data_IF_870951402001
#
_entry.id   IF_870951402001
#
_cell.length_a   1.000
_cell.length_b   1.000
_cell.length_c   1.000
_cell.angle_alpha   90.00
_cell.angle_beta   90.00
_cell.angle_gamma   90.00
#
_symmetry.space_group_name_H-M   'P 1'
#
loop_
_entity.id
_entity.type
_entity.pdbx_description
1 polymer ?
#
# COMPACT_ATOMS: atom_id res chain seq x y z
N UNK A 1 39.06 8.28 26.62
CA UNK A 1 38.70 6.64 25.73
C UNK A 1 37.89 6.59 25.51
N UNK A 2 37.20 6.71 24.36
CA UNK A 2 35.77 6.90 24.27
C UNK A 2 34.72 5.42 24.14
N UNK A 3 34.23 5.82 25.58
CA UNK A 3 32.38 4.88 25.33
C UNK A 3 31.93 5.24 24.18
N UNK A 4 31.64 4.71 23.06
CA UNK A 4 30.54 5.23 22.21
C UNK A 4 31.28 4.10 21.03
N UNK A 5 30.38 2.85 21.07
CA UNK A 5 29.96 1.94 19.75
C UNK A 5 30.01 0.71 20.26
N UNK A 6 28.60 0.53 21.51
CA UNK A 6 28.51 -0.47 21.00
C UNK A 6 27.42 -1.42 20.18
N UNK A 7 26.92 -1.38 18.93
CA UNK A 7 26.69 -2.23 18.13
C UNK A 7 26.43 -3.18 17.98
N UNK A 8 25.41 -4.10 18.53
CA UNK A 8 25.75 -5.33 18.98
C UNK A 8 26.22 -6.18 17.26
N UNK A 9 27.44 -6.70 17.74
CA UNK A 9 27.39 -8.37 16.65
C UNK A 9 26.82 -8.80 17.18
N UNK A 10 25.86 -9.80 16.20
CA UNK A 10 25.10 -10.75 16.36
C UNK A 10 26.19 -12.00 16.21
N UNK A 11 26.21 -12.89 17.70
CA UNK A 11 27.02 -13.99 17.73
C UNK A 11 27.16 -14.98 17.06
N UNK A 12 26.07 -15.22 15.20
CA UNK A 12 26.49 -16.05 14.13
C UNK A 12 26.91 -15.56 13.04
N UNK A 13 27.78 -13.59 13.36
CA UNK A 13 28.35 -13.37 12.45
C UNK A 13 29.53 -13.14 12.80
N UNK A 14 30.90 -13.34 11.90
CA UNK A 14 32.14 -13.35 11.76
C UNK A 14 32.18 -11.45 12.26
N UNK A 15 32.02 -10.93 11.67
CA UNK A 15 32.25 -9.73 11.50
C UNK A 15 30.93 -8.85 11.06
N UNK A 16 31.37 -7.42 11.14
CA UNK A 16 30.28 -6.38 10.78
C UNK A 16 29.97 -6.06 9.53
N UNK A 17 30.99 -6.43 8.72
CA UNK A 17 30.52 -6.26 7.32
C UNK A 17 29.94 -7.36 6.90
N UNK A 18 29.78 -8.55 6.72
CA UNK A 18 28.86 -9.90 7.00
C UNK A 18 27.67 -9.66 7.55
N UNK A 19 27.68 -8.85 8.56
CA UNK A 19 26.47 -8.84 9.41
C UNK A 19 25.63 -7.57 8.18
N UNK A 20 26.31 -6.25 7.99
CA UNK A 20 25.47 -5.42 6.92
C UNK A 20 24.94 -6.21 5.59
N UNK A 21 26.10 -6.48 4.91
CA UNK A 21 25.89 -7.66 3.94
C UNK A 21 24.16 -9.03 4.10
N UNK A 22 24.77 -9.55 5.06
CA UNK A 22 23.47 -10.35 5.07
C UNK A 22 22.00 -9.39 5.35
N UNK A 23 21.95 -8.34 6.12
CA UNK A 23 21.09 -7.72 6.35
C UNK A 23 20.74 -7.20 4.73
N UNK A 24 21.24 -6.51 4.36
CA UNK A 24 21.15 -6.11 2.64
C UNK A 24 20.44 -7.09 1.98
N UNK A 25 21.17 -8.18 1.71
CA UNK A 25 21.06 -9.14 0.76
C UNK A 25 19.21 -9.75 1.54
N UNK A 26 18.95 -9.60 2.78
CA UNK A 26 18.04 -10.38 3.21
C UNK A 26 16.78 -9.17 2.73
N UNK A 27 16.81 -7.37 2.78
CA UNK A 27 16.23 -6.73 2.23
C UNK A 27 15.68 -6.86 0.57
N UNK A 28 16.98 -7.66 -0.04
CA UNK A 28 16.82 -7.31 -1.26
C UNK A 28 15.86 -8.43 -2.13
N UNK A 29 15.93 -9.62 -0.94
CA UNK A 29 15.18 -11.28 -1.50
C UNK A 29 13.70 -10.75 -0.80
N UNK A 30 13.49 -9.95 0.09
CA UNK A 30 12.07 -9.44 0.58
C UNK A 30 11.47 -8.96 -0.61
N UNK A 31 12.50 -7.84 -0.71
CA UNK A 31 11.56 -6.57 -2.42
C UNK A 31 11.17 -7.71 -3.40
N UNK A 32 11.90 -8.56 -3.77
CA UNK A 32 11.78 -9.21 -5.06
C UNK A 32 10.74 -10.30 -4.58
N UNK A 33 10.63 -10.78 -3.24
CA UNK A 33 9.03 -11.87 -2.88
C UNK A 33 7.79 -10.77 -3.31
N UNK A 34 7.88 -9.44 -2.75
CA UNK A 34 7.16 -8.65 -2.84
C UNK A 34 6.54 -8.08 -3.96
N UNK A 35 7.70 -7.90 -5.14
CA UNK A 35 7.62 -7.43 -6.68
C UNK A 35 6.46 -8.52 -7.23
N UNK A 36 7.10 -9.80 -7.01
CA UNK A 36 6.24 -11.34 -7.58
C UNK A 36 5.30 -11.35 -6.92
N UNK A 37 4.80 -10.91 -5.79
CA UNK A 37 3.51 -11.16 -5.28
C UNK A 37 1.95 -10.08 -6.36
N UNK A 38 2.93 -8.74 -6.02
CA UNK A 38 2.25 -7.75 -6.70
C UNK A 38 2.31 -8.36 -8.49
N UNK A 39 3.14 -8.62 -9.04
CA UNK A 39 3.19 -8.77 -10.00
C UNK A 39 1.86 -10.24 -10.20
N UNK A 40 1.83 -11.03 -9.75
CA UNK A 40 1.18 -12.04 -10.15
C UNK A 40 -0.62 -10.78 -9.82
N UNK A 41 -0.55 -10.55 -9.31
CA UNK A 41 -1.77 -9.79 -8.83
C UNK A 41 -2.12 -8.70 -9.68
N UNK A 42 -0.80 -8.11 -10.52
CA UNK A 42 -1.45 -7.45 -11.73
C UNK A 42 -1.44 -8.19 -13.07
N UNK A 43 -1.20 -8.89 -13.05
CA UNK A 43 -1.28 -9.91 -14.23
C UNK A 43 -2.99 -10.44 -14.26
N UNK A 44 -3.35 -10.84 -12.90
CA UNK A 44 -4.28 -10.85 -12.68
C UNK A 44 -5.53 -10.09 -13.17
N UNK A 45 -5.41 -8.69 -12.33
CA UNK A 45 -6.19 -7.81 -13.13
C UNK A 45 -5.98 -7.46 -14.50
N UNK A 46 -5.01 -7.56 -15.41
CA UNK A 46 -4.71 -7.53 -16.70
C UNK A 46 -5.84 -8.06 -17.24
N UNK A 47 -5.37 -9.46 -16.61
CA UNK A 47 -6.61 -10.60 -17.81
C UNK A 47 -7.72 -10.45 -17.21
N UNK A 48 -8.35 -10.06 -16.19
CA UNK A 48 -9.83 -10.14 -15.82
C UNK A 48 -10.46 -8.68 -17.01
N UNK A 49 -9.06 -7.08 -16.91
CA UNK A 49 -9.74 -6.56 -17.25
C UNK A 49 -10.00 -6.48 -19.13
N UNK A 50 -9.11 -7.16 -19.45
CA UNK A 50 -9.28 -7.86 -20.86
C UNK A 50 -10.81 -8.66 -21.25
N UNK A 51 -10.76 -9.69 -20.51
CA UNK A 51 -11.90 -10.59 -20.52
C UNK A 51 -13.31 -9.88 -20.08
N UNK A 52 -13.58 -9.25 -19.06
CA UNK A 52 -14.55 -8.40 -18.40
C UNK A 52 -14.95 -6.73 -18.91
N UNK A 53 -14.88 -6.30 -20.27
CA UNK A 53 -14.28 -4.65 -20.35
C UNK A 53 -15.45 -3.91 -19.61
N UNK A 54 -17.05 -4.24 -19.88
CA UNK A 54 -18.34 -3.56 -19.33
C UNK A 54 -17.91 -3.64 -17.74
N UNK A 55 -17.93 -4.91 -17.72
CA UNK A 55 -17.71 -4.56 -15.64
C UNK A 55 -16.62 -3.29 -15.16
N UNK A 56 -15.77 -3.85 -15.77
CA UNK A 56 -14.85 -2.66 -15.33
C UNK A 56 -15.05 -1.55 -15.39
N UNK A 57 -15.64 -1.76 -16.88
CA UNK A 57 -16.26 0.21 -17.33
C UNK A 57 -17.40 0.91 -16.51
N UNK A 58 -18.42 -0.26 -15.59
CA UNK A 58 -19.15 0.86 -14.41
C UNK A 58 -18.33 0.08 -13.85
N UNK A 59 -17.47 -0.42 -13.08
CA UNK A 59 -16.65 -0.24 -11.58
C UNK A 59 -16.19 1.16 -11.62
N UNK A 60 -15.52 1.71 -12.72
CA UNK A 60 -14.60 3.01 -12.63
C UNK A 60 -15.34 3.91 -12.38
N UNK A 61 -16.44 4.06 -12.57
CA UNK A 61 -17.48 5.24 -12.37
C UNK A 61 -17.48 5.15 -10.74
N UNK A 62 -17.35 3.88 -9.72
CA UNK A 62 -17.67 4.33 -8.16
C UNK A 62 -15.98 4.57 -7.53
N UNK A 63 -15.37 5.10 -8.24
CA UNK A 63 -14.00 5.58 -7.76
C UNK A 63 -13.96 6.90 -7.70
N UNK A 64 -13.78 7.38 -6.85
CA UNK A 64 -13.68 8.77 -5.86
C UNK A 64 -11.76 9.39 -6.55
N UNK A 65 -11.72 9.50 -7.84
CA UNK A 65 -10.48 10.11 -7.96
C UNK A 65 -9.54 11.20 -7.30
N UNK A 66 -10.59 12.15 -6.60
CA UNK A 66 -10.19 13.06 -5.64
C UNK A 66 -9.38 12.66 -4.34
N UNK A 67 -10.02 11.68 -3.85
CA UNK A 67 -9.83 10.96 -2.58
C UNK A 67 -8.38 10.01 -2.99
N UNK A 68 -8.89 9.13 -4.22
CA UNK A 68 -7.40 8.61 -4.77
C UNK A 68 -6.31 9.44 -4.83
N UNK A 69 -6.13 10.85 -5.38
CA UNK A 69 -5.28 11.44 -5.77
C UNK A 69 -4.71 11.91 -4.39
N UNK A 70 -5.03 12.46 -3.28
CA UNK A 70 -5.30 12.74 -2.21
C UNK A 70 -3.92 11.79 -1.15
N UNK A 71 -4.57 10.96 -1.44
CA UNK A 71 -4.16 9.83 -0.40
C UNK A 71 -2.58 9.51 -1.20
N UNK A 72 -2.47 9.02 -2.36
CA UNK A 72 -1.46 9.14 -3.57
C UNK A 72 -0.53 9.75 -3.11
N UNK A 73 -0.75 11.50 -2.84
CA UNK A 73 -0.10 12.37 -2.02
C UNK A 73 0.65 12.41 -1.13
N UNK A 74 -0.32 12.07 0.02
CA UNK A 74 0.14 11.72 1.23
C UNK A 74 1.40 10.76 1.50
N UNK A 75 1.22 9.80 0.47
CA UNK A 75 1.96 8.58 0.56
C UNK A 75 3.34 8.95 -0.42
N UNK A 76 3.71 9.72 -1.13
CA UNK A 76 4.42 10.22 -1.81
C UNK A 76 5.38 11.16 -0.79
N UNK A 77 4.61 12.07 0.60
CA UNK A 77 5.07 12.86 1.16
C UNK A 77 5.37 12.40 2.30
N UNK A 78 4.73 10.88 2.85
CA UNK A 78 5.38 9.92 3.34
C UNK A 78 6.95 9.01 3.87
N UNK A 79 6.91 8.94 2.50
CA UNK A 79 8.15 8.63 1.40
C UNK A 79 9.24 9.72 1.49
N UNK A 80 8.84 10.86 1.22
CA UNK A 80 9.66 11.95 1.49
C UNK A 80 10.26 12.25 2.54
N UNK A 81 9.23 12.11 3.67
CA UNK A 81 9.70 12.49 5.12
C UNK A 81 10.89 11.29 5.57
N UNK A 82 10.88 9.83 4.99
CA UNK A 82 11.95 8.67 5.32
C UNK A 82 12.93 9.17 4.47
N UNK A 83 13.30 9.64 3.41
CA UNK A 83 14.16 10.15 2.57
C UNK A 83 15.09 11.15 3.61
N UNK A 84 14.14 12.14 4.06
CA UNK A 84 14.75 13.15 5.03
C UNK A 84 15.17 12.51 6.41
N UNK A 85 14.27 11.81 6.46
CA UNK A 85 14.65 10.97 7.79
C UNK A 85 16.36 10.14 8.34
N UNK A 86 16.65 9.22 6.59
CA UNK A 86 17.49 8.71 6.60
C UNK A 86 19.12 9.63 6.36
N UNK A 87 18.85 10.71 5.18
CA UNK A 87 19.92 12.06 5.54
C UNK A 87 20.01 12.70 6.64
N UNK A 88 19.41 12.98 7.63
CA UNK A 88 19.69 13.21 8.90
C UNK A 88 20.46 12.60 9.25
N UNK A 89 19.85 11.24 9.49
CA UNK A 89 20.31 9.89 10.53
C UNK A 89 21.93 10.01 10.04
N UNK A 90 22.28 10.31 8.61
CA UNK A 90 23.87 10.61 8.40
C UNK A 90 24.42 11.53 8.85
N UNK A 91 23.54 12.47 9.24
CA UNK A 91 24.45 14.04 9.53
C UNK A 91 24.47 13.26 11.06
N UNK A 92 24.03 12.52 11.92
CA UNK A 92 24.14 12.18 13.45
C UNK A 92 23.05 13.47 14.09
N UNK A 93 21.63 13.44 13.25
CA UNK A 93 20.68 14.32 13.92
C UNK A 93 19.97 13.45 14.77
N UNK A 94 19.70 12.91 15.16
CA UNK A 94 18.85 11.84 16.26
C UNK A 94 17.37 12.68 16.70
N UNK A 95 17.45 13.42 17.00
CA UNK A 95 16.40 14.64 17.13
C UNK A 95 15.28 14.78 15.84
N UNK A 96 16.01 15.10 14.98
CA UNK A 96 15.41 15.29 13.81
C UNK A 96 14.74 14.19 12.78
N UNK A 97 15.19 12.96 12.87
CA UNK A 97 15.18 11.78 12.51
C UNK A 97 13.89 11.09 13.20
N UNK A 98 14.04 11.13 14.62
CA UNK A 98 12.67 10.99 15.52
C UNK A 98 11.37 11.68 14.82
N UNK A 99 11.70 13.53 14.74
CA UNK A 99 10.32 14.13 14.48
C UNK A 99 10.02 13.72 13.11
N UNK A 100 10.83 13.49 11.61
CA UNK A 100 10.50 12.96 10.59
C UNK A 100 9.77 11.71 10.35
N UNK A 101 9.71 10.57 11.18
CA UNK A 101 9.43 9.50 11.84
C UNK A 101 7.98 9.57 12.24
N UNK A 102 7.83 10.94 13.49
CA UNK A 102 6.70 10.95 14.00
C UNK A 102 5.37 11.52 12.92
N UNK A 103 5.97 12.26 11.79
CA UNK A 103 5.05 12.54 10.81
C UNK A 103 4.62 12.02 9.71
N UNK A 104 5.95 11.21 9.51
CA UNK A 104 5.74 9.81 8.68
C UNK A 104 4.41 9.02 9.06
N UNK A 105 4.50 9.07 10.24
CA UNK A 105 3.33 8.11 10.99
C UNK A 105 2.08 8.01 10.99
N UNK A 106 2.26 9.51 10.79
CA UNK A 106 0.90 10.82 10.84
C UNK A 106 0.54 10.52 9.44
N UNK A 107 1.04 11.07 8.52
CA UNK A 107 0.68 10.94 7.16
C UNK A 107 -0.14 8.91 6.79
N UNK A 108 0.70 8.09 7.89
CA UNK A 108 0.15 6.63 7.46
C UNK A 108 -1.32 6.15 8.29
N UNK A 109 -1.62 7.18 9.07
CA UNK A 109 -2.41 7.22 9.90
C UNK A 109 -3.70 8.36 8.89
N UNK A 110 -3.57 9.40 8.45
CA UNK A 110 -4.43 10.09 7.82
C UNK A 110 -4.89 9.37 6.78
N UNK A 111 -4.18 8.11 6.09
CA UNK A 111 -4.47 8.07 5.06
C UNK A 111 -5.15 6.33 5.75
N UNK A 112 -5.00 5.89 6.47
CA UNK A 112 -5.59 4.62 6.82
C UNK A 112 -6.99 5.56 7.53
N UNK A 113 -6.78 6.39 7.80
CA UNK A 113 -7.81 7.02 8.15
C UNK A 113 -9.32 7.06 7.07
N UNK A 114 -8.51 7.82 6.08
CA UNK A 114 -9.48 8.16 4.68
C UNK A 114 -9.78 6.62 4.32
N UNK A 115 -9.46 6.19 3.98
CA UNK A 115 -9.73 4.66 3.45
C UNK A 115 -9.95 4.34 4.30
N UNK A 116 -10.63 3.70 5.48
CA UNK A 116 -11.20 3.59 6.58
C UNK A 116 -12.78 4.21 6.34
N UNK A 117 -13.27 5.41 6.35
CA UNK A 117 -14.02 6.21 5.67
C UNK A 117 -14.61 5.92 4.43
N UNK A 118 -13.76 5.14 3.36
CA UNK A 118 -13.99 5.22 1.92
C UNK A 118 -14.87 3.74 2.08
N UNK A 119 -14.34 2.93 2.60
CA UNK A 119 -14.48 1.61 2.96
C UNK A 119 -15.89 1.39 3.78
N UNK A 120 -16.16 2.08 4.70
CA UNK A 120 -16.92 2.15 5.35
C UNK A 120 -18.73 2.88 4.77
N UNK A 121 -18.36 3.85 4.17
CA UNK A 121 -19.39 4.07 3.59
C UNK A 121 -19.68 3.00 2.34
N UNK A 122 -18.83 2.76 1.40
CA UNK A 122 -19.18 1.84 0.56
C UNK A 122 -19.59 0.37 0.99
N UNK A 123 -19.42 -0.01 2.27
CA UNK A 123 -20.15 -1.43 2.65
C UNK A 123 -22.18 -1.04 3.00
N UNK A 124 -22.49 0.30 3.69
CA UNK A 124 -23.20 1.03 3.53
C UNK A 124 -23.95 0.58 2.04
N UNK A 125 -23.36 0.91 1.35
CA UNK A 125 -24.04 0.85 -0.22
C UNK A 125 -24.46 -0.16 -0.95
N UNK A 126 -23.87 -1.36 0.06
CA UNK A 126 -23.63 -2.66 -0.33
C UNK A 126 -22.50 -2.76 -1.96
N UNK A 127 -21.61 -2.20 -2.32
CA UNK A 127 -20.61 -2.23 -3.11
C UNK A 127 -19.73 -3.48 -3.18
N UNK A 128 -19.86 -4.40 -2.52
CA UNK A 128 -18.85 -5.09 -1.67
C UNK A 128 -19.36 -6.50 -2.70
N UNK A 129 -18.49 -7.30 -3.03
CA UNK A 129 -18.59 -8.42 -3.39
C UNK A 129 -19.07 -9.51 -2.56
N UNK A 130 -20.47 -10.23 -2.44
CA UNK A 130 -21.19 -10.88 -1.33
C UNK A 130 -22.54 -10.81 -1.73
N UNK A 131 -23.08 -11.59 -1.22
CA UNK A 131 -24.30 -12.08 -1.31
C UNK A 131 -25.73 -11.17 -1.77
N UNK A 132 -25.47 -9.75 -1.32
CA UNK A 132 -26.47 -8.72 -1.45
C UNK A 132 -25.47 -7.37 -2.40
N UNK A 133 -24.57 -8.00 -3.50
CA UNK A 133 -24.30 -7.31 -4.70
C UNK A 133 -25.00 -6.70 -5.08
N UNK A 134 -25.47 -5.41 -5.59
CA UNK A 134 -26.56 -4.54 -6.41
C UNK A 134 -25.92 -4.11 -7.24
N UNK A 135 -25.76 -3.95 -8.68
CA UNK A 135 -25.90 -3.37 -9.91
C UNK A 135 -27.11 -2.48 -10.26
N UNK A 136 -27.81 -1.79 -9.21
CA UNK A 136 -28.90 -1.24 -9.34
C UNK A 136 -28.58 0.16 -10.05
N UNK A 137 -28.55 -0.13 -11.40
CA UNK A 137 -28.79 1.44 -12.55
C UNK A 137 -30.36 1.52 -12.68
N UNK A 138 -30.48 2.71 -11.75
CA UNK A 138 -32.27 3.23 -11.82
C UNK A 138 -32.30 3.62 -13.72
N UNK A 139 -31.54 3.88 -14.22
CA UNK A 139 -31.80 3.87 -15.67
C UNK A 139 -31.86 3.18 -16.59
N UNK A 140 -31.10 1.93 -15.84
CA UNK A 140 -31.20 0.84 -17.15
C UNK A 140 -31.54 -0.57 -16.55
N UNK A 141 -32.85 -0.81 -16.62
CA UNK A 141 -33.50 -1.86 -15.89
C UNK A 141 -32.72 -3.41 -16.87
N UNK A 142 -31.81 -3.47 -17.56
CA UNK A 142 -31.68 -4.74 -18.81
C UNK A 142 -30.07 -5.31 -18.09
N UNK A 143 -29.35 -5.04 -17.19
CA UNK A 143 -28.68 -6.23 -16.95
C UNK A 143 -29.15 -6.82 -15.80
N UNK A 144 -29.23 -7.85 -16.43
CA UNK A 144 -29.54 -9.06 -16.65
C UNK A 144 -29.08 -9.75 -15.42
N UNK A 145 -29.45 -10.18 -14.15
CA UNK A 145 -29.02 -10.82 -13.49
C UNK A 145 -28.00 -11.89 -13.32
N UNK A 146 -28.32 -12.55 -14.54
CA UNK A 146 -27.35 -13.88 -15.08
C UNK A 146 -26.19 -13.04 -15.44
N UNK A 147 -25.67 -12.05 -15.43
CA UNK A 147 -24.08 -11.94 -15.46
C UNK A 147 -23.73 -11.31 -14.08
N UNK A 148 -24.35 -11.97 -12.84
CA UNK A 148 -23.83 -11.38 -11.83
C UNK A 148 -23.79 -13.02 -10.92
N UNK A 149 -24.06 -13.88 -11.70
CA UNK A 149 -23.70 -15.43 -11.33
C UNK A 149 -22.35 -16.09 -11.40
N UNK A 150 -21.71 -15.06 -12.95
CA UNK A 150 -20.10 -15.36 -13.21
C UNK A 150 -19.44 -15.16 -12.42
N UNK A 151 -19.96 -14.65 -11.05
CA UNK A 151 -19.13 -13.90 -9.71
C UNK A 151 -18.98 -14.74 -8.80
N UNK A 152 -19.58 -15.52 -8.48
CA UNK A 152 -20.25 -16.04 -7.66
C UNK A 152 -19.89 -17.67 -7.67
#
# INVERSE_FOLDING_TARGET
>A
MTTSDSLYLAHHFDDREQQREAMTLGMWVFLVTEIMFFGGMFLAYAVYRWRFPEGFAEGSKHLDMILGTVNTGLLLMSSFTVALAVHAAQSSRGKAVAWLFGITILFGLAFLGIKGYEYWHKFHEHLVPGPHFRLLDPHNPQVDSRQVEIFL
#
